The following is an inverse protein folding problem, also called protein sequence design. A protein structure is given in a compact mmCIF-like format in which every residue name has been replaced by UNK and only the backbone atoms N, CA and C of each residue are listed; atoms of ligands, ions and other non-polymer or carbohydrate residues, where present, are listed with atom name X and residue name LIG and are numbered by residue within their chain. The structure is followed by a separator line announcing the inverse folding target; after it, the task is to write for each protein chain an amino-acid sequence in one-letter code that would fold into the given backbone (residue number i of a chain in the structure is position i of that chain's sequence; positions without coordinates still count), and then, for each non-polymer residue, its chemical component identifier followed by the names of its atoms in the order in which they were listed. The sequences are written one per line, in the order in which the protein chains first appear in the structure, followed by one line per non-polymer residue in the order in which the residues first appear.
data_IF_560777742202
#
_entry.id   IF_560777742202
#
_cell.length_a   1.000
_cell.length_b   1.000
_cell.length_c   1.000
_cell.angle_alpha   90.00
_cell.angle_beta   90.00
_cell.angle_gamma   90.00
#
_symmetry.space_group_name_H-M   'P 1'
#
loop_
_entity.id
_entity.type
_entity.pdbx_description
1 polymer ?
#
# COMPACT_ATOMS: atom_id res chain seq x y z
N UNK A 1 -2.88 -15.45 -14.64
CA UNK A 1 -2.71 -14.18 -14.52
C UNK A 1 -1.24 -14.00 -15.98
N UNK A 2 -1.47 -13.10 -16.92
CA UNK A 2 -0.45 -12.27 -18.02
C UNK A 2 0.64 -11.68 -16.99
N UNK A 3 1.75 -11.85 -17.65
CA UNK A 3 3.30 -11.34 -17.51
C UNK A 3 3.56 -11.04 -18.23
N UNK A 4 4.29 -9.53 -18.24
CA UNK A 4 5.03 -8.80 -19.19
C UNK A 4 5.88 -8.00 -18.60
N UNK A 5 7.11 -8.32 -19.96
CA UNK A 5 8.69 -7.51 -19.08
C UNK A 5 7.95 -5.80 -20.09
N UNK A 6 8.47 -5.25 -18.86
CA UNK A 6 8.12 -3.93 -19.27
C UNK A 6 9.32 -3.00 -20.00
N UNK A 7 9.26 -1.98 -21.13
CA UNK A 7 10.06 -1.42 -21.35
C UNK A 7 10.25 -0.15 -20.78
N UNK A 8 11.87 -0.56 -21.60
CA UNK A 8 12.93 0.95 -20.87
C UNK A 8 11.79 2.25 -20.51
N UNK A 9 11.21 2.48 -21.36
CA UNK A 9 10.79 4.24 -21.54
C UNK A 9 9.92 4.04 -20.35
N UNK A 10 9.06 2.91 -20.54
CA UNK A 10 7.36 2.49 -18.88
C UNK A 10 8.43 2.47 -17.93
N UNK A 11 9.23 1.31 -17.64
CA UNK A 11 10.08 1.17 -16.41
C UNK A 11 10.14 2.36 -15.80
N UNK A 12 10.74 3.14 -16.42
CA UNK A 12 11.24 5.09 -15.77
C UNK A 12 10.56 5.83 -15.49
N UNK A 13 9.04 5.45 -16.43
CA UNK A 13 8.05 6.23 -15.98
C UNK A 13 7.34 5.87 -14.68
N UNK A 14 7.28 4.55 -14.53
CA UNK A 14 6.85 4.18 -13.48
C UNK A 14 7.56 3.95 -12.37
N UNK A 15 8.75 4.12 -12.42
CA UNK A 15 9.83 4.88 -11.00
C UNK A 15 9.43 6.01 -10.90
N UNK A 16 9.84 6.73 -12.14
CA UNK A 16 9.53 8.11 -11.41
C UNK A 16 8.30 8.93 -10.71
N UNK A 17 7.25 7.92 -11.14
CA UNK A 17 5.48 8.50 -10.53
C UNK A 17 5.86 7.42 -8.96
N UNK A 18 6.33 6.66 -9.10
CA UNK A 18 6.66 5.73 -7.84
C UNK A 18 7.11 6.79 -6.92
N UNK A 19 8.45 7.53 -7.03
CA UNK A 19 9.19 8.17 -6.39
C UNK A 19 8.61 9.31 -5.88
N UNK A 20 7.49 10.06 -7.09
CA UNK A 20 6.77 11.06 -6.65
C UNK A 20 5.69 10.69 -5.78
N UNK A 21 5.35 9.44 -5.90
CA UNK A 21 4.11 9.19 -4.55
C UNK A 21 4.33 8.86 -3.38
N UNK A 22 5.79 8.24 -3.31
CA UNK A 22 6.09 7.48 -2.07
C UNK A 22 6.85 8.35 -1.47
N UNK A 23 7.51 9.33 -1.58
CA UNK A 23 8.44 10.40 -0.67
C UNK A 23 9.73 9.73 0.10
N UNK A 24 10.46 8.29 -0.73
CA UNK A 24 11.18 7.59 0.05
C UNK A 24 12.42 6.94 -1.35
N UNK A 25 13.99 6.88 -0.86
CA UNK A 25 14.24 6.42 -1.67
C UNK A 25 13.89 5.31 -1.84
N UNK A 26 13.51 4.93 -3.73
CA UNK A 26 13.83 3.65 -4.18
C UNK A 26 14.87 2.52 -4.37
N UNK A 27 14.79 1.79 -4.28
CA UNK A 27 16.08 0.83 -4.53
C UNK A 27 16.37 0.79 -6.36
N UNK A 28 17.30 0.63 -6.59
CA UNK A 28 17.93 1.06 -7.88
C UNK A 28 17.63 -0.14 -8.37
N UNK A 29 16.96 0.13 -9.61
CA UNK A 29 15.93 -1.00 -11.03
C UNK A 29 16.49 -0.91 -12.35
N UNK A 30 16.82 -2.05 -12.63
CA UNK A 30 17.43 -2.45 -14.30
C UNK A 30 16.03 -2.31 -15.12
N UNK A 31 15.00 -3.51 -14.83
CA UNK A 31 13.97 -3.86 -15.16
C UNK A 31 12.35 -3.97 -14.21
N UNK A 32 11.52 -3.96 -14.34
CA UNK A 32 10.24 -4.46 -13.49
C UNK A 32 9.44 -5.37 -14.92
N UNK A 33 8.92 -6.72 -14.33
CA UNK A 33 7.48 -6.91 -14.70
C UNK A 33 6.54 -6.62 -14.27
N UNK A 34 5.57 -6.66 -14.90
CA UNK A 34 3.75 -6.21 -14.83
C UNK A 34 3.03 -7.40 -15.06
N UNK A 35 2.45 -7.47 -13.49
CA UNK A 35 1.71 -8.89 -13.84
C UNK A 35 0.06 -8.68 -14.12
N UNK A 36 -0.97 -8.66 -14.66
CA UNK A 36 -2.30 -8.42 -14.80
C UNK A 36 -3.53 -9.02 -13.86
N UNK A 37 -3.88 -8.46 -12.78
CA UNK A 37 -4.58 -9.26 -12.12
C UNK A 37 -6.14 -8.42 -12.55
N UNK A 38 -6.20 -9.35 -13.23
CA UNK A 38 -7.58 -9.21 -14.18
C UNK A 38 -7.97 -7.53 -14.66
N UNK A 39 -9.51 -7.12 -14.04
CA UNK A 39 -9.52 -5.88 -14.30
C UNK A 39 -9.42 -4.86 -13.17
N UNK A 40 -8.76 -5.39 -12.14
CA UNK A 40 -8.69 -4.80 -11.15
C UNK A 40 -7.05 -4.05 -10.73
N UNK A 41 -6.56 -4.45 -11.49
CA UNK A 41 -4.88 -3.35 -11.29
C UNK A 41 -3.68 -4.56 -11.78
N UNK A 42 -2.59 -4.04 -11.85
CA UNK A 42 -1.51 -4.68 -12.04
C UNK A 42 -0.11 -4.76 -10.73
N UNK A 43 0.07 -5.85 -10.97
CA UNK A 43 1.76 -6.34 -9.80
C UNK A 43 2.59 -5.98 -10.29
N UNK A 44 3.64 -4.63 -9.76
CA UNK A 44 4.86 -4.55 -10.16
C UNK A 44 5.80 -5.21 -9.52
N UNK A 45 7.24 -6.23 -10.43
CA UNK A 45 8.04 -6.88 -9.86
C UNK A 45 9.06 -6.61 -10.14
N UNK A 46 10.48 -5.77 -9.19
CA UNK A 46 11.41 -5.50 -9.34
C UNK A 46 12.27 -6.47 -9.06
N UNK A 47 13.69 -6.06 -8.95
CA UNK A 47 14.75 -7.04 -7.93
C UNK A 47 14.80 -7.13 -6.16
N UNK A 48 14.17 -5.56 -6.03
CA UNK A 48 13.87 -5.37 -4.53
C UNK A 48 12.72 -4.37 -4.19
N UNK A 49 11.97 -4.58 -5.15
CA UNK A 49 10.76 -3.55 -5.12
C UNK A 49 9.32 -4.64 -5.58
N UNK A 50 8.66 -4.22 -4.71
CA UNK A 50 7.25 -4.77 -5.42
C UNK A 50 6.07 -4.33 -5.15
N UNK A 51 5.29 -3.84 -5.90
CA UNK A 51 3.99 -2.51 -5.90
C UNK A 51 3.18 -3.14 -6.56
N UNK A 52 1.89 -2.64 -6.34
CA UNK A 52 0.56 -3.03 -7.05
C UNK A 52 0.63 -1.74 -7.32
N UNK A 53 -0.45 -1.56 -8.61
CA UNK A 53 -0.68 -0.10 -9.77
C UNK A 53 -2.12 -0.31 -9.65
N UNK A 54 -3.29 0.60 -8.96
CA UNK A 54 -4.78 0.49 -8.83
C UNK A 54 -5.25 1.89 -9.41
N UNK A 55 -5.58 1.52 -10.41
CA UNK A 55 -5.85 3.16 -11.19
C UNK A 55 -4.38 3.88 -11.35
N UNK A 56 -4.55 5.17 -10.88
CA UNK A 56 -3.46 5.94 -10.97
C UNK A 56 -2.46 6.04 -9.68
N UNK A 57 -2.62 5.23 -8.82
CA UNK A 57 -1.87 4.73 -7.59
C UNK A 57 -1.10 3.95 -7.54
N UNK A 58 -0.08 3.97 -7.10
CA UNK A 58 1.23 3.02 -7.11
C UNK A 58 1.88 2.99 -5.32
N UNK A 59 1.08 1.66 -4.81
CA UNK A 59 0.92 1.22 -3.44
C UNK A 59 2.52 0.02 -3.37
N UNK A 60 3.09 0.45 -2.16
CA UNK A 60 4.31 -0.47 -1.56
C UNK A 60 3.26 -2.02 -1.31
N UNK A 61 3.99 -3.27 -1.90
CA UNK A 61 3.20 -4.25 -1.62
C UNK A 61 3.51 -4.74 -0.14
N UNK A 62 2.20 -5.74 0.20
CA UNK A 62 2.14 -5.85 1.69
C UNK A 62 2.95 -6.52 2.18
N UNK A 63 3.91 -7.51 1.08
CA UNK A 63 5.10 -8.67 1.95
C UNK A 63 6.49 -7.76 1.94
N UNK A 64 6.35 -6.60 1.50
CA UNK A 64 7.89 -5.62 1.33
C UNK A 64 7.81 -5.10 2.67
N UNK A 65 8.42 -5.60 3.66
CA UNK A 65 8.24 -4.71 5.02
C UNK A 65 9.43 -3.61 5.44
N UNK A 66 10.86 -4.28 4.54
CA UNK A 66 11.81 -3.00 4.80
C UNK A 66 10.79 -1.53 3.57
N UNK A 67 10.42 -1.58 2.88
CA UNK A 67 9.94 -1.02 2.08
C UNK A 67 8.84 0.10 3.16
N UNK A 68 7.64 -1.07 3.28
CA UNK A 68 6.11 -0.64 3.97
C UNK A 68 6.88 0.28 5.48
N UNK A 69 8.26 -0.03 6.48
CA UNK A 69 8.49 0.39 7.32
C UNK A 69 9.00 1.66 7.67
N UNK A 70 8.93 2.94 5.81
CA UNK A 70 9.75 3.57 5.40
C UNK A 70 8.83 4.96 4.95
N UNK A 71 7.15 4.11 5.37
CA UNK A 71 5.95 4.90 4.74
C UNK A 71 5.49 5.18 6.07
N UNK A 72 4.98 6.50 6.34
CA UNK A 72 3.92 6.69 7.64
C UNK A 72 2.58 5.66 7.44
N UNK A 73 2.17 5.66 8.99
CA UNK A 73 1.41 4.51 9.29
C UNK A 73 0.33 4.62 10.39
N UNK A 74 -0.99 4.12 10.51
CA UNK A 74 -1.61 4.02 11.74
C UNK A 74 -1.92 2.78 12.02
N UNK A 75 -1.73 2.75 12.97
CA UNK A 75 -2.42 0.86 14.46
C UNK A 75 -3.53 1.28 14.74
N UNK A 76 -4.24 0.27 13.94
CA UNK A 76 -5.86 -0.11 15.01
C UNK A 76 -5.63 -0.88 15.98
N UNK A 77 -6.91 -0.94 16.30
CA UNK A 77 -7.21 -1.89 17.30
C UNK A 77 -7.98 -3.14 17.01
N UNK A 78 -8.03 -4.07 17.67
CA UNK A 78 -8.04 -5.57 17.77
C UNK A 78 -9.57 -5.97 17.12
N UNK A 79 -9.81 -4.55 17.38
CA UNK A 79 -11.89 -5.23 16.90
C UNK A 79 -11.70 -4.65 14.85
N UNK A 80 -10.66 -3.56 14.87
CA UNK A 80 -10.85 -2.96 13.45
C UNK A 80 -10.39 -4.00 12.47
N UNK A 81 -9.22 -5.15 12.85
CA UNK A 81 -8.70 -5.86 12.33
C UNK A 81 -9.51 -6.71 10.83
N UNK A 82 -10.33 -7.78 11.56
CA UNK A 82 -10.88 -8.31 10.71
C UNK A 82 -11.78 -7.63 9.78
N UNK A 83 -12.17 -6.17 9.93
CA UNK A 83 -12.54 -5.57 8.90
C UNK A 83 -11.71 -4.78 7.81
N UNK A 84 -10.97 -4.69 8.08
CA UNK A 84 -9.43 -4.23 7.47
C UNK A 84 -8.80 -5.26 6.59
N UNK A 85 -8.73 -6.22 7.05
CA UNK A 85 -8.32 -7.43 6.34
C UNK A 85 -9.58 -7.73 5.07
N UNK A 86 -10.54 -7.55 4.88
CA UNK A 86 -12.20 -7.58 4.58
C UNK A 86 -12.18 -5.87 3.20
N UNK A 87 -11.17 -5.19 3.26
CA UNK A 87 -11.25 -4.41 2.49
C UNK A 87 -12.13 -2.93 3.09
N UNK A 88 -12.29 -3.59 3.95
CA UNK A 88 -12.97 -1.69 5.06
C UNK A 88 -11.80 -0.79 5.04
N UNK A 89 -12.41 0.79 4.52
CA UNK A 89 -11.87 1.68 4.84
C UNK A 89 -11.22 1.96 6.50
N UNK A 90 -10.37 2.28 6.82
CA UNK A 90 -10.15 2.36 8.51
C UNK A 90 -10.35 3.67 9.00
N UNK A 91 -11.18 3.78 9.96
CA UNK A 91 -12.38 4.70 10.58
C UNK A 91 -11.51 5.37 11.54
N UNK A 92 -11.62 6.71 12.22
CA UNK A 92 -11.08 7.35 13.03
C UNK A 92 -10.75 6.37 14.53
N UNK A 93 -12.16 5.83 15.16
CA UNK A 93 -12.71 5.19 16.16
C UNK A 93 -11.64 3.97 16.17
N UNK A 94 -11.09 3.51 15.49
CA UNK A 94 -10.54 1.99 15.24
C UNK A 94 -8.75 2.61 15.09
N UNK A 95 -8.50 3.38 15.37
CA UNK A 95 -7.03 3.88 15.27
C UNK A 95 -6.57 4.36 16.77
N UNK A 96 -5.67 3.43 16.91
CA UNK A 96 -5.19 3.46 18.78
C UNK A 96 -3.75 4.77 18.60
N UNK A 97 -3.23 4.58 17.00
CA UNK A 97 -2.00 5.41 17.03
C UNK A 97 -1.76 5.36 15.51
N UNK A 98 -0.87 6.84 15.51
CA UNK A 98 -0.45 6.99 14.10
C UNK A 98 0.99 7.94 14.18
N UNK A 99 1.34 8.02 12.94
CA UNK A 99 2.74 8.92 12.72
C UNK A 99 1.99 10.10 12.14
N UNK A 100 2.90 11.14 11.64
CA UNK A 100 2.79 12.18 10.75
C UNK A 100 2.38 11.85 9.46
N UNK A 101 1.47 12.41 8.69
CA UNK A 101 1.08 12.14 7.26
C UNK A 101 0.20 13.24 6.71
N UNK A 102 0.19 13.38 5.46
CA UNK A 102 -0.92 14.43 4.93
C UNK A 102 -1.92 13.86 4.41
N UNK A 103 -2.95 14.16 4.07
CA UNK A 103 -4.08 14.19 2.93
C UNK A 103 -3.73 13.64 1.61
N UNK A 104 -4.19 12.69 0.86
CA UNK A 104 -3.43 11.99 -0.22
C UNK A 104 -2.06 11.06 -0.26
N UNK A 105 -1.71 11.24 0.84
CA UNK A 105 -0.40 10.10 1.42
C UNK A 105 -0.57 8.75 1.15
N UNK A 106 0.13 7.60 0.62
CA UNK A 106 0.44 6.29 1.30
C UNK A 106 0.65 6.45 2.57
N UNK A 107 0.27 5.50 3.20
CA UNK A 107 -0.20 5.81 4.80
C UNK A 107 -0.77 3.56 5.22
N UNK A 108 0.66 3.01 5.68
CA UNK A 108 0.30 1.72 6.46
C UNK A 108 -0.57 1.44 7.41
N UNK A 109 -1.02 0.76 7.55
CA UNK A 109 -2.07 -0.02 8.34
C UNK A 109 -2.14 -1.03 8.89
N UNK A 110 -1.45 -0.75 10.44
CA UNK A 110 -0.58 -1.85 11.37
C UNK A 110 -1.81 -2.25 12.54
N UNK A 111 -1.94 -3.93 13.30
CA UNK A 111 -2.13 -3.92 14.07
C UNK A 111 -1.67 -3.50 15.42
N UNK A 112 -2.24 -3.93 16.73
CA UNK A 112 -1.78 -3.22 17.81
C UNK A 112 -1.18 -4.26 18.67
N UNK A 113 -1.20 -5.86 18.31
CA UNK A 113 -0.37 -6.51 19.40
C UNK A 113 0.66 -7.36 18.88
N UNK A 114 0.63 -7.66 17.24
CA UNK A 114 2.22 -8.23 17.07
C UNK A 114 2.79 -6.83 15.87
N UNK A 115 2.04 -5.70 15.67
CA UNK A 115 2.69 -4.37 14.66
C UNK A 115 2.71 -5.51 13.40
N UNK A 116 1.53 -6.41 12.92
CA UNK A 116 1.84 -6.61 11.87
C UNK A 116 1.22 -5.58 10.60
N UNK A 117 1.78 -5.39 9.24
CA UNK A 117 1.23 -4.73 8.22
C UNK A 117 -0.20 -5.40 8.05
N UNK A 118 -1.46 -4.87 8.11
CA UNK A 118 -2.59 -5.74 7.77
C UNK A 118 -2.69 -4.74 6.22
N UNK A 119 -2.50 -3.56 5.79
CA UNK A 119 -3.15 -3.17 4.86
C UNK A 119 -2.27 -2.03 4.41
N UNK A 120 -2.18 -1.27 3.08
CA UNK A 120 -1.60 -0.11 2.66
C UNK A 120 -2.96 0.67 1.95
N UNK A 121 -3.25 1.82 2.39
CA UNK A 121 -4.02 2.99 1.55
C UNK A 121 -3.41 4.38 1.39
N UNK A 122 -4.50 4.98 1.37
CA UNK A 122 -4.29 6.59 1.19
C UNK A 122 -5.40 7.30 2.21
N UNK A 123 -4.10 8.54 2.49
CA UNK A 123 -5.08 9.02 3.71
C UNK A 123 -6.02 9.97 2.97
N UNK A 124 -7.23 9.96 3.69
CA UNK A 124 -8.39 10.83 3.32
C UNK A 124 -8.77 12.50 4.12
N UNK A 125 -7.58 12.24 5.15
CA UNK A 125 -7.42 13.76 6.33
C UNK A 125 -6.21 13.70 6.68
N UNK A 126 -5.35 14.75 6.90
CA UNK A 126 -4.45 14.85 7.73
C UNK A 126 -4.10 14.09 9.22
N UNK A 127 -2.65 13.88 9.72
CA UNK A 127 -2.71 13.24 10.76
C UNK A 127 -2.98 14.13 11.75
N UNK A 128 -2.92 15.78 11.67
CA UNK A 128 -3.81 16.69 12.45
C UNK A 128 -4.67 16.54 12.36
N UNK A 129 -5.79 16.93 11.38
CA UNK A 129 -6.94 16.58 10.99
C UNK A 129 -7.87 15.13 12.32
N UNK A 130 -7.15 14.30 11.93
CA UNK A 130 -7.21 12.88 12.73
C UNK A 130 -6.84 12.92 14.32
N UNK A 131 -6.18 13.92 14.38
CA UNK A 131 -5.96 13.85 15.84
C UNK A 131 -7.19 14.90 16.53
N UNK A 132 -7.57 16.11 15.64
CA UNK A 132 -8.54 16.54 16.49
C UNK A 132 -10.11 15.89 15.73
N UNK A 133 -10.34 15.14 15.21
CA UNK A 133 -11.53 14.43 14.99
C UNK A 133 -11.30 12.73 15.82
N UNK A 134 -12.98 12.54 16.44
CA UNK A 134 -13.12 11.20 16.96
C UNK A 134 -13.69 9.90 15.95
N UNK A 135 -14.15 10.72 14.81
CA UNK A 135 -15.22 10.03 13.94
C UNK A 135 -14.79 10.31 12.50
N UNK A 136 -15.42 9.01 11.39
CA UNK A 136 -14.70 9.45 9.78
C UNK A 136 -14.03 8.80 9.86
N UNK A 137 -13.97 8.72 7.84
CA UNK A 137 -12.57 7.64 7.50
C UNK A 137 -11.73 8.41 7.30
N UNK A 138 -10.54 7.62 7.68
CA UNK A 138 -8.86 8.02 8.04
C UNK A 138 -8.17 7.87 6.82
N UNK A 139 -8.18 6.73 6.60
CA UNK A 139 -7.72 5.54 5.53
C UNK A 139 -8.62 5.15 4.74
N UNK A 140 -8.39 5.34 3.30
CA UNK A 140 -9.16 4.59 2.23
C UNK A 140 -7.74 3.71 2.11
N UNK A 141 -8.85 2.38 2.10
CA UNK A 141 -8.36 0.53 2.06
C UNK A 141 -7.58 0.36 0.73
N UNK A 142 -6.55 0.62 0.05
CA UNK A 142 -6.90 -0.03 -1.23
C UNK A 142 -6.00 -1.63 -1.52
N UNK A 143 -5.02 -1.58 -0.87
CA UNK A 143 -4.03 -2.96 -0.63
C UNK A 143 -4.45 -4.15 0.51
N UNK A 144 -5.21 -4.55 0.76
CA UNK A 144 -4.78 -5.39 2.49
C UNK A 144 -4.69 -7.26 2.13
N UNK A 145 -4.34 -7.46 3.09
CA UNK A 145 -3.94 -9.42 3.53
C UNK A 145 -5.84 -9.68 2.50
N UNK A 146 -5.45 -10.73 2.19
CA UNK A 146 -5.94 -11.55 1.46
C UNK A 146 -7.08 -11.01 0.52
N UNK A 147 -6.81 -9.43 -0.17
CA UNK A 147 -7.34 -9.29 -1.57
C UNK A 147 -6.57 -9.56 -2.95
N UNK A 148 -7.46 -9.50 -3.95
CA UNK A 148 -6.94 -10.19 -4.79
C UNK A 148 -5.55 -10.27 -5.33
N UNK A 149 -4.80 -8.96 -4.74
CA UNK A 149 -3.41 -8.96 -5.69
C UNK A 149 -2.32 -9.65 -4.70
N UNK A 150 -2.78 -10.20 -3.36
CA UNK A 150 -2.49 -10.69 -2.43
C UNK A 150 -2.43 -12.11 -3.02
N UNK A 151 -3.65 -12.44 -3.34
CA UNK A 151 -3.86 -14.24 -3.88
C UNK A 151 -2.88 -13.97 -4.51
N UNK A 152 -3.23 -13.26 -5.77
CA UNK A 152 -2.27 -13.18 -7.43
C UNK A 152 -0.88 -13.43 -7.07
N UNK A 153 -0.35 -12.54 -6.05
CA UNK A 153 1.35 -12.52 -5.96
C UNK A 153 2.09 -14.43 -5.83
N UNK A 154 1.25 -14.87 -5.11
CA UNK A 154 1.40 -16.40 -4.32
C UNK A 154 1.45 -17.21 -6.06
N UNK A 155 0.67 -16.76 -7.07
CA UNK A 155 0.89 -17.53 -8.12
C UNK A 155 2.34 -17.05 -9.31
N UNK A 156 2.70 -15.80 -8.95
CA UNK A 156 3.98 -14.85 -9.63
C UNK A 156 5.32 -16.22 -9.04
N UNK A 157 5.94 -17.11 -9.95
CA UNK A 157 6.47 -17.68 -10.12
C UNK A 157 7.95 -16.64 -10.46
N UNK A 158 8.91 -16.93 -9.60
CA UNK A 158 10.09 -16.24 -9.62
C UNK A 158 10.59 -15.98 -10.91
#
# INVERSE_FOLDING_TARGET
MKSNLISKSETSKILEQMKSQWKIELPKQKNIKAHDVNEKGVIITGNEITAVKIGDDILPFLDDIPILEKFPYVTVDMGAVKFVCKGANVMRPGITKFSDFESGEIVCVIEESQNKFLAVGKAEISSKEAEDTNKGEVIKNMHYISDDFWESKKEIKD
#
